data_IF_146504866547
#
_entry.id   IF_146504866547
#
_cell.length_a   1.000
_cell.length_b   1.000
_cell.length_c   1.000
_cell.angle_alpha   90.00
_cell.angle_beta   90.00
_cell.angle_gamma   90.00
#
_symmetry.space_group_name_H-M   'P 1'
#
loop_
_entity.id
_entity.type
_entity.pdbx_description
1 polymer ?
#
# COMPACT_ATOMS: atom_id res chain seq x y z
N UNK A 1 -7.37 -9.59 22.76
CA UNK A 1 -7.33 -9.19 21.75
C UNK A 1 -8.62 -8.57 21.89
N UNK A 2 -8.95 -6.90 21.37
CA UNK A 2 -10.05 -6.18 21.55
C UNK A 2 -10.47 -6.33 20.36
N UNK A 3 -11.68 -6.00 20.14
CA UNK A 3 -12.80 -6.74 18.54
C UNK A 3 -11.80 -5.68 17.75
N UNK A 4 -11.68 -4.37 18.08
CA UNK A 4 -10.76 -3.71 17.25
C UNK A 4 -9.38 -3.95 16.59
N UNK A 5 -8.35 -4.66 17.62
CA UNK A 5 -7.40 -5.35 17.16
C UNK A 5 -7.48 -6.40 16.02
N UNK A 6 -8.70 -7.02 16.36
CA UNK A 6 -8.74 -8.21 15.51
C UNK A 6 -9.14 -7.70 13.53
N UNK A 7 -9.68 -6.58 14.03
CA UNK A 7 -10.41 -5.90 12.55
C UNK A 7 -9.46 -5.12 12.19
N UNK A 8 -8.55 -4.52 12.67
CA UNK A 8 -7.20 -4.29 11.96
C UNK A 8 -6.20 -5.05 11.26
N UNK A 9 -6.05 -6.04 12.08
CA UNK A 9 -5.45 -7.47 11.62
C UNK A 9 -5.97 -7.94 10.19
N UNK A 10 -6.97 -8.53 10.49
CA UNK A 10 -7.97 -8.23 9.21
C UNK A 10 -7.68 -7.62 7.96
N UNK A 11 -7.98 -6.34 8.27
CA UNK A 11 -7.53 -5.09 7.34
C UNK A 11 -6.39 -5.30 6.72
N UNK A 12 -5.46 -5.55 7.56
CA UNK A 12 -4.08 -5.40 6.98
C UNK A 12 -3.64 -7.31 6.23
N UNK A 13 -4.62 -7.92 6.24
CA UNK A 13 -4.56 -9.18 5.89
C UNK A 13 -5.23 -9.03 4.52
N UNK A 14 -6.39 -8.55 4.41
CA UNK A 14 -7.26 -8.34 3.35
C UNK A 14 -6.00 -7.55 2.10
N UNK A 15 -5.30 -6.38 2.61
CA UNK A 15 -5.03 -5.23 1.98
C UNK A 15 -3.84 -6.04 1.21
N UNK A 16 -2.94 -6.92 2.48
CA UNK A 16 -1.35 -7.40 1.76
C UNK A 16 -2.22 -8.31 0.95
N UNK A 17 -3.28 -9.60 0.59
CA UNK A 17 -3.58 -10.28 -0.03
C UNK A 17 -4.22 -9.77 -1.37
N UNK A 18 -4.88 -8.89 -1.37
CA UNK A 18 -5.50 -7.80 -2.64
C UNK A 18 -4.66 -7.54 -3.23
N UNK A 19 -3.41 -6.70 -2.92
CA UNK A 19 -1.93 -5.82 -3.79
C UNK A 19 -1.29 -7.43 -4.57
N UNK A 20 -1.17 -8.68 -3.56
CA UNK A 20 -0.36 -9.92 -4.04
C UNK A 20 -1.21 -10.28 -5.32
N UNK A 21 -2.79 -10.55 -5.18
CA UNK A 21 -3.84 -11.36 -6.31
C UNK A 21 -3.57 -10.57 -7.41
N UNK A 22 -3.18 -8.54 -7.45
CA UNK A 22 -3.70 -8.21 -8.10
C UNK A 22 -1.93 -8.21 -8.92
N UNK A 23 -1.21 -8.54 -8.39
CA UNK A 23 0.59 -8.25 -9.03
C UNK A 23 1.16 -7.24 -9.00
N UNK A 24 0.18 -6.17 -8.07
CA UNK A 24 0.75 -5.07 -7.67
C UNK A 24 2.49 -4.93 -6.46
N UNK A 25 3.21 -4.43 -7.09
CA UNK A 25 4.47 -4.46 -6.57
C UNK A 25 3.97 -3.81 -5.42
N UNK A 26 5.11 -3.93 -4.38
CA UNK A 26 5.29 -3.24 -2.95
C UNK A 26 6.49 -3.34 -2.58
N UNK A 27 6.93 -1.95 -2.14
CA UNK A 27 8.38 -1.62 -1.91
C UNK A 27 8.69 -2.78 -0.72
N UNK A 28 8.18 -2.37 0.24
CA UNK A 28 8.56 -3.40 1.18
C UNK A 28 9.03 -5.23 1.03
N UNK A 29 7.85 -5.44 0.41
CA UNK A 29 8.30 -7.13 0.10
C UNK A 29 8.86 -7.07 -1.12
N UNK A 30 9.30 -6.01 -2.13
CA UNK A 30 9.77 -6.12 -3.43
C UNK A 30 11.47 -5.72 -2.86
N UNK A 31 11.98 -5.37 -2.19
CA UNK A 31 13.11 -4.95 -1.48
C UNK A 31 13.97 -6.04 -1.22
N UNK A 32 12.61 -6.84 -0.27
CA UNK A 32 13.03 -8.50 0.56
C UNK A 32 14.06 -9.31 -0.85
N UNK A 33 12.45 -9.49 -1.49
CA UNK A 33 12.84 -9.85 -3.06
C UNK A 33 14.15 -9.83 -3.82
N UNK A 34 14.40 -8.25 -3.75
CA UNK A 34 15.29 -8.32 -4.89
C UNK A 34 16.88 -8.58 -3.94
N UNK A 35 17.16 -7.96 -2.48
CA UNK A 35 18.10 -8.80 -2.04
C UNK A 35 18.19 -9.88 -1.82
N UNK A 36 17.41 -11.00 -2.06
CA UNK A 36 17.83 -11.97 -1.99
C UNK A 36 18.19 -12.62 -3.03
N UNK A 37 17.48 -12.09 -4.69
CA UNK A 37 18.12 -12.20 -5.69
C UNK A 37 19.45 -12.00 -6.13
N UNK A 38 20.14 -10.54 -5.42
CA UNK A 38 20.90 -9.93 -5.56
C UNK A 38 22.12 -11.05 -4.98
N UNK A 39 21.77 -11.75 -3.15
CA UNK A 39 22.23 -12.33 -2.56
C UNK A 39 22.78 -13.81 -3.53
N UNK A 40 21.51 -14.11 -4.05
CA UNK A 40 21.47 -15.57 -5.00
C UNK A 40 23.07 -15.19 -6.20
N UNK A 41 23.27 -14.04 -6.17
CA UNK A 41 24.25 -13.64 -7.61
C UNK A 41 23.48 -13.20 -8.87
N UNK A 42 22.64 -13.36 -8.76
CA UNK A 42 21.88 -13.57 -10.17
C UNK A 42 21.25 -11.78 -10.62
N UNK A 43 21.67 -10.76 -9.44
CA UNK A 43 21.29 -9.35 -10.34
C UNK A 43 22.78 -8.20 -9.02
N UNK A 44 23.12 -7.52 -10.00
CA UNK A 44 24.10 -6.76 -9.02
C UNK A 44 23.02 -5.93 -8.34
N UNK A 45 23.69 -5.23 -7.64
CA UNK A 45 23.03 -4.37 -6.19
C UNK A 45 22.56 -3.20 -7.01
N UNK A 46 23.43 -2.55 -7.92
CA UNK A 46 23.01 -1.18 -8.63
C UNK A 46 21.63 -1.47 -9.55
N UNK A 47 22.03 -2.75 -10.60
CA UNK A 47 20.52 -2.94 -11.08
C UNK A 47 19.24 -3.59 -10.48
N UNK A 48 19.52 -3.75 -9.01
CA UNK A 48 18.01 -4.63 -8.06
C UNK A 48 17.40 -2.84 -7.97
N UNK A 49 18.40 -1.48 -7.38
CA UNK A 49 18.18 -0.52 -7.10
C UNK A 49 17.32 0.59 -8.44
N UNK A 50 18.16 0.35 -9.40
CA UNK A 50 17.01 1.00 -10.62
C UNK A 50 16.22 0.48 -11.14
N UNK A 51 16.27 -0.72 -11.33
CA UNK A 51 15.32 -1.72 -12.15
C UNK A 51 14.27 -2.05 -11.34
N UNK A 52 14.56 -2.60 -9.74
CA UNK A 52 13.17 -3.05 -9.31
C UNK A 52 12.93 -2.02 -8.18
N UNK A 53 13.61 -1.72 -7.30
CA UNK A 53 13.95 -0.73 -6.06
C UNK A 53 12.87 0.44 -6.04
N UNK A 54 13.62 1.24 -7.21
CA UNK A 54 13.20 2.88 -7.37
C UNK A 54 11.84 2.72 -8.23
N UNK A 55 11.47 2.08 -9.25
CA UNK A 55 10.36 2.28 -10.07
C UNK A 55 9.34 1.97 -9.00
N UNK A 56 9.32 0.32 -8.01
CA UNK A 56 8.30 0.17 -7.34
C UNK A 56 8.23 1.17 -6.03
N UNK A 57 9.21 1.83 -5.73
CA UNK A 57 9.04 3.16 -4.86
C UNK A 57 8.30 4.11 -5.09
N UNK A 58 8.70 4.54 -6.83
CA UNK A 58 7.92 5.55 -7.14
C UNK A 58 6.20 5.41 -7.22
N UNK A 59 6.33 4.12 -7.75
CA UNK A 59 4.58 3.42 -7.78
C UNK A 59 3.82 3.77 -6.73
N UNK A 60 4.24 2.89 -5.81
CA UNK A 60 3.87 2.81 -4.21
C UNK A 60 3.11 4.13 -3.89
N UNK A 61 4.65 5.20 -4.06
CA UNK A 61 4.08 6.46 -3.22
C UNK A 61 3.18 7.53 -4.06
N UNK A 62 3.15 7.17 -5.08
CA UNK A 62 1.99 7.48 -6.00
C UNK A 62 0.62 6.78 -5.52
N UNK A 63 0.28 5.78 -6.15
CA UNK A 63 -0.48 4.79 -5.89
C UNK A 63 -1.22 5.21 -4.68
N UNK A 64 -0.32 4.88 -3.16
CA UNK A 64 -1.02 5.20 -2.10
C UNK A 64 -1.27 6.46 -2.08
N UNK A 65 -0.64 7.88 -1.93
CA UNK A 65 -1.43 9.15 -2.14
C UNK A 65 -2.20 9.38 -2.66
N UNK A 66 -2.58 8.60 -3.75
CA UNK A 66 -4.20 8.76 -4.81
C UNK A 66 -5.13 8.02 -4.06
N UNK A 67 -4.93 6.76 -3.66
CA UNK A 67 -5.65 5.85 -3.08
C UNK A 67 -6.12 6.97 -1.59
N UNK A 68 -5.26 7.23 -0.96
CA UNK A 68 -5.21 7.59 0.56
C UNK A 68 -6.11 9.34 0.21
N UNK A 69 -5.49 9.89 -0.58
CA UNK A 69 -6.08 10.87 -0.87
C UNK A 69 -8.05 10.94 -1.48
N UNK A 70 -8.25 9.83 -2.39
CA UNK A 70 -9.37 9.83 -2.70
C UNK A 70 -10.13 9.14 -1.49
N UNK A 71 -9.70 8.32 -0.91
CA UNK A 71 -10.58 7.87 0.49
C UNK A 71 -10.82 8.76 1.58
N UNK A 72 -10.15 9.67 1.49
CA UNK A 72 -9.86 11.29 2.56
C UNK A 72 -11.03 11.97 2.02
N UNK A 73 -10.78 12.11 1.27
CA UNK A 73 -12.26 13.05 0.24
C UNK A 73 -13.20 12.27 0.29
N UNK A 74 -13.37 11.01 0.00
CA UNK A 74 -14.73 10.70 0.52
C UNK A 74 -15.52 10.42 1.86
N UNK A 75 -14.35 10.40 2.36
CA UNK A 75 -14.53 9.78 3.87
C UNK A 75 -15.48 12.01 4.56
N UNK A 76 -14.88 13.16 4.00
CA UNK A 76 -14.98 14.27 4.32
C UNK A 76 -16.39 14.99 3.71
N UNK A 77 -16.64 14.11 1.79
CA UNK A 77 -17.42 14.68 1.63
C UNK A 77 -18.99 14.32 2.33
N UNK A 78 -18.93 12.64 3.20
CA UNK A 78 -19.73 12.55 3.68
C UNK A 78 -20.01 13.07 4.78
N UNK A 79 -19.13 13.08 5.63
CA UNK A 79 -19.67 13.83 6.59
C UNK A 79 -19.88 15.60 6.38
N UNK A 80 -19.55 16.20 5.48
CA UNK A 80 -19.93 17.66 4.83
C UNK A 80 -21.64 16.90 4.59
N UNK A 81 -22.34 16.07 3.49
CA UNK A 81 -23.21 15.95 3.72
C UNK A 81 -24.33 16.04 4.68
N UNK A 82 -23.67 15.34 5.93
CA UNK A 82 -24.68 14.54 6.74
C UNK A 82 -24.20 15.65 7.57
N UNK A 83 -23.33 17.00 7.57
CA UNK A 83 -23.34 18.13 8.66
C UNK A 83 -24.74 19.39 7.79
N UNK A 84 -25.15 19.23 6.72
CA UNK A 84 -25.87 19.66 5.51
C UNK A 84 -27.16 19.32 5.55
N UNK A 85 -27.57 18.16 6.07
CA UNK A 85 -28.78 17.59 6.14
C UNK A 85 -28.93 17.57 7.64
N UNK A 86 -28.53 18.02 8.18
CA UNK A 86 -29.28 18.53 9.70
C UNK A 86 -29.87 17.73 10.71
N UNK A 87 -28.81 16.54 11.48
CA UNK A 87 -29.57 16.02 12.71
C UNK A 87 -28.80 16.72 14.52
N UNK A 88 -29.17 17.89 14.31
CA UNK A 88 -29.51 18.72 15.55
C UNK A 88 -30.59 18.04 16.60
#
# INVERSE_FOLDING_TARGET
>A
MSTTERAHLALIVLFTYVIALAGFTHVVAGTVEATAVVLAGHMGPWAALTDSILPTLAGNILGGTVLFTLLAWAQIRAELHRRRTGEG
#
